data_IF_006868752213
#
_entry.id   IF_006868752213
#
_cell.length_a   1.000
_cell.length_b   1.000
_cell.length_c   1.000
_cell.angle_alpha   90.00
_cell.angle_beta   90.00
_cell.angle_gamma   90.00
#
_symmetry.space_group_name_H-M   'P 1'
#
loop_
_entity.id
_entity.type
_entity.pdbx_description
1 polymer ?
#
# COMPACT_ATOMS: atom_id res chain seq x y z
N UNK A 1 -37.94 30.81 29.47
CA UNK A 1 -37.66 29.63 28.54
C UNK A 1 -37.33 28.98 27.65
N UNK A 2 -36.62 30.05 26.55
CA UNK A 2 -36.77 29.79 25.09
C UNK A 2 -35.70 28.89 24.31
N UNK A 3 -37.11 27.75 24.00
CA UNK A 3 -36.61 26.42 23.55
C UNK A 3 -35.37 26.46 22.38
N UNK A 4 -34.00 26.82 22.35
CA UNK A 4 -33.08 26.83 21.33
C UNK A 4 -33.06 25.04 21.08
N UNK A 5 -34.20 24.91 20.19
CA UNK A 5 -34.02 23.62 19.20
C UNK A 5 -32.50 24.07 17.56
N UNK A 6 -32.00 23.66 18.10
CA UNK A 6 -30.55 23.45 17.25
C UNK A 6 -31.23 23.13 15.48
N UNK A 7 -30.82 24.13 14.56
CA UNK A 7 -31.35 24.10 13.58
C UNK A 7 -30.39 23.16 12.72
N UNK A 8 -30.85 21.65 12.41
CA UNK A 8 -30.19 20.79 11.49
C UNK A 8 -29.95 21.58 10.21
N UNK A 9 -28.47 22.37 10.26
CA UNK A 9 -28.05 22.89 8.75
C UNK A 9 -28.58 21.66 7.84
N UNK A 10 -29.48 22.58 6.64
CA UNK A 10 -29.85 21.42 5.69
C UNK A 10 -28.43 21.65 4.50
N UNK A 11 -27.63 20.82 4.05
CA UNK A 11 -27.08 20.55 2.75
C UNK A 11 -27.24 20.85 1.60
N UNK A 12 -26.99 22.32 1.02
CA UNK A 12 -27.20 22.55 -0.11
C UNK A 12 -26.10 21.35 -1.28
N UNK A 13 -26.69 21.57 -2.31
CA UNK A 13 -25.93 20.92 -3.82
C UNK A 13 -24.72 22.37 -3.84
N UNK A 14 -24.73 23.29 -3.73
CA UNK A 14 -23.69 23.97 -3.87
C UNK A 14 -22.77 24.17 -2.96
N UNK A 15 -22.80 23.33 -1.73
CA UNK A 15 -21.89 23.31 -0.58
C UNK A 15 -20.91 21.58 -0.80
N UNK A 16 -21.56 21.18 -1.89
CA UNK A 16 -20.47 20.07 -2.94
C UNK A 16 -20.03 20.24 -3.86
N UNK A 17 -20.13 21.50 -4.17
CA UNK A 17 -19.14 22.11 -5.52
C UNK A 17 -18.02 22.63 -5.84
N UNK A 18 -17.00 21.86 -6.34
CA UNK A 18 -15.85 22.15 -6.49
C UNK A 18 -15.64 23.15 -6.81
N UNK A 19 -14.55 24.57 -7.00
CA UNK A 19 -14.31 25.69 -7.58
C UNK A 19 -13.73 25.19 -8.30
N UNK A 20 -12.35 24.24 -8.47
CA UNK A 20 -11.37 23.62 -8.99
C UNK A 20 -11.25 21.91 -8.65
N UNK A 21 -12.15 21.24 -9.66
CA UNK A 21 -12.31 20.06 -9.80
C UNK A 21 -12.10 19.06 -8.43
N UNK A 22 -11.06 19.34 -7.61
CA UNK A 22 -10.94 18.78 -5.82
C UNK A 22 -10.93 20.04 -5.30
N UNK A 23 -11.05 20.67 -5.20
CA UNK A 23 -11.55 22.00 -4.11
C UNK A 23 -13.21 22.02 -3.72
N UNK A 24 -12.94 20.71 -2.66
CA UNK A 24 -14.66 20.48 -2.17
C UNK A 24 -14.24 22.13 -1.26
N UNK A 25 -15.71 22.51 -0.06
CA UNK A 25 -15.53 23.25 0.89
C UNK A 25 -14.92 22.71 2.42
N UNK A 26 -14.55 21.33 2.45
CA UNK A 26 -13.63 20.55 3.47
C UNK A 26 -12.59 20.61 3.16
N UNK A 27 -11.98 20.46 1.75
CA UNK A 27 -10.75 20.34 1.71
C UNK A 27 -10.17 21.96 1.52
N UNK A 28 -10.96 22.55 1.24
CA UNK A 28 -10.03 24.30 1.65
C UNK A 28 -10.73 24.67 2.74
N UNK A 29 -11.14 24.66 4.16
CA UNK A 29 -11.47 24.00 5.33
C UNK A 29 -9.77 23.90 5.61
N UNK A 30 -9.52 22.95 5.35
CA UNK A 30 -8.28 22.17 5.95
C UNK A 30 -7.11 23.35 5.56
N UNK A 31 -6.81 23.28 4.29
CA UNK A 31 -5.58 24.42 3.71
C UNK A 31 -6.23 25.83 4.28
N UNK A 32 -7.06 26.37 4.23
CA UNK A 32 -7.09 27.59 5.56
C UNK A 32 -6.87 27.79 6.48
N UNK A 33 -7.00 26.45 7.36
CA UNK A 33 -6.88 26.34 9.07
C UNK A 33 -5.35 25.82 9.00
N UNK A 34 -4.60 25.66 8.05
CA UNK A 34 -3.03 25.40 7.82
C UNK A 34 -2.33 26.96 7.39
N UNK A 35 -2.89 27.74 6.67
CA UNK A 35 -3.10 28.98 6.27
C UNK A 35 -2.53 30.40 7.89
N UNK A 36 -4.12 29.62 7.98
CA UNK A 36 -4.08 30.91 9.17
C UNK A 36 -3.67 30.44 11.00
N UNK A 37 -2.69 29.21 10.60
CA UNK A 37 -1.53 28.99 11.46
C UNK A 37 -0.53 29.55 11.37
N UNK A 38 -0.48 29.74 10.18
CA UNK A 38 0.92 30.18 9.64
C UNK A 38 2.22 29.18 8.93
N UNK A 39 1.32 27.66 9.15
CA UNK A 39 1.74 26.29 8.25
C UNK A 39 1.80 25.87 6.77
N UNK A 40 1.17 27.11 6.61
CA UNK A 40 1.35 26.78 4.76
C UNK A 40 1.52 28.32 4.50
N UNK A 41 1.95 28.84 3.07
CA UNK A 41 2.20 30.04 3.19
C UNK A 41 1.81 30.13 1.43
N UNK A 42 1.87 31.00 0.41
CA UNK A 42 1.42 31.17 -1.44
C UNK A 42 1.34 29.87 -1.55
N UNK A 43 0.17 29.68 -1.89
CA UNK A 43 -0.66 28.64 -2.31
C UNK A 43 -0.54 28.70 -4.07
N UNK A 44 0.28 28.27 -4.69
CA UNK A 44 0.39 28.96 -6.10
C UNK A 44 -0.31 28.09 -6.64
N UNK A 45 -0.63 28.72 -8.05
CA UNK A 45 -1.24 28.09 -9.02
C UNK A 45 -0.95 26.58 -9.40
N UNK A 46 -2.06 25.59 -10.03
CA UNK A 46 -2.10 24.19 -10.49
C UNK A 46 -1.46 24.22 -11.35
N UNK A 47 -0.23 23.26 -11.33
CA UNK A 47 1.15 23.02 -11.99
C UNK A 47 0.21 21.95 -12.98
N UNK A 48 -0.11 20.66 -12.37
CA UNK A 48 -0.31 19.61 -13.36
C UNK A 48 -2.21 19.07 -12.45
N UNK A 49 -2.97 19.10 -13.82
CA UNK A 49 -4.31 18.52 -13.34
C UNK A 49 -4.18 17.44 -14.21
N UNK A 50 -4.05 16.32 -13.23
CA UNK A 50 -4.50 14.92 -13.17
C UNK A 50 -5.93 14.12 -13.46
N UNK A 51 -5.97 13.12 -13.76
CA UNK A 51 -7.27 12.46 -13.83
C UNK A 51 -7.71 12.16 -12.38
N UNK A 52 -6.79 11.90 -11.36
CA UNK A 52 -7.18 11.29 -10.01
C UNK A 52 -6.55 12.32 -8.34
N UNK A 53 -5.56 13.55 -9.26
CA UNK A 53 -5.30 14.46 -8.17
C UNK A 53 -4.94 15.23 -9.03
N UNK A 54 -4.62 17.10 -8.23
CA UNK A 54 -4.30 18.09 -8.52
C UNK A 54 -2.59 18.34 -8.01
N UNK A 55 -2.35 19.08 -8.71
CA UNK A 55 -0.88 19.30 -8.01
C UNK A 55 -0.48 20.90 -7.87
N UNK A 56 -0.31 21.22 -6.80
CA UNK A 56 -0.02 22.81 -6.50
C UNK A 56 1.54 23.13 -5.53
N UNK A 57 1.77 24.14 -6.08
CA UNK A 57 3.16 24.48 -5.41
C UNK A 57 2.28 25.07 -4.18
N UNK A 58 3.59 25.44 -3.14
CA UNK A 58 3.49 26.38 -1.98
C UNK A 58 4.82 26.46 -1.06
N UNK A 59 4.86 26.97 -0.34
CA UNK A 59 5.68 26.92 1.11
C UNK A 59 5.42 26.37 2.12
N UNK A 60 6.08 26.02 2.90
CA UNK A 60 5.32 25.28 4.65
C UNK A 60 6.36 25.23 5.58
N UNK A 61 5.95 25.73 6.47
CA UNK A 61 6.61 25.44 7.68
C UNK A 61 7.64 24.01 8.34
N UNK A 62 8.24 24.22 8.33
CA UNK A 62 8.79 22.16 9.15
C UNK A 62 8.02 22.27 10.35
N UNK A 63 7.22 22.92 11.00
CA UNK A 63 6.30 22.65 12.66
C UNK A 63 5.17 21.79 11.97
N UNK A 64 5.13 21.57 10.20
CA UNK A 64 3.93 20.93 9.64
C UNK A 64 3.87 19.30 10.78
N UNK A 65 3.00 19.54 11.23
CA UNK A 65 2.75 17.83 12.23
C UNK A 65 1.71 17.30 11.20
N UNK A 66 1.71 15.64 11.24
CA UNK A 66 0.08 14.88 11.25
C UNK A 66 0.85 13.73 11.59
N UNK A 67 -0.67 12.91 11.58
CA UNK A 67 -0.82 11.36 11.75
C UNK A 67 0.61 10.60 11.51
N UNK A 68 1.16 11.17 10.66
CA UNK A 68 2.44 10.19 9.70
C UNK A 68 4.18 10.76 9.92
N UNK A 69 3.98 12.41 10.55
CA UNK A 69 5.28 12.99 10.71
C UNK A 69 4.74 13.82 11.78
N UNK A 70 5.72 13.57 12.86
CA UNK A 70 5.96 14.33 14.43
C UNK A 70 7.38 15.13 14.31
N UNK A 71 7.29 16.57 14.79
CA UNK A 71 8.01 17.38 15.09
C UNK A 71 9.55 16.90 15.14
N UNK A 72 10.71 17.19 14.98
CA UNK A 72 12.01 16.53 14.93
C UNK A 72 12.75 17.69 15.49
N UNK A 73 12.20 18.20 16.71
CA UNK A 73 13.34 19.37 17.23
C UNK A 73 14.02 20.81 16.35
N UNK A 74 13.66 20.58 15.42
CA UNK A 74 14.65 21.47 14.20
C UNK A 74 13.55 23.13 14.44
N UNK A 75 14.76 23.74 14.16
CA UNK A 75 14.40 25.15 14.18
C UNK A 75 13.51 25.22 13.20
N UNK A 76 12.47 26.79 13.46
CA UNK A 76 10.99 26.83 12.29
C UNK A 76 11.65 27.61 10.97
N UNK A 77 11.79 26.60 9.54
CA UNK A 77 12.03 27.77 9.03
C UNK A 77 11.30 26.95 7.57
N UNK A 78 10.75 28.13 6.90
CA UNK A 78 10.37 27.90 5.41
C UNK A 78 10.86 26.73 4.15
N UNK A 79 10.14 25.74 3.83
CA UNK A 79 10.62 25.43 3.12
C UNK A 79 9.51 24.90 1.22
N UNK A 80 9.69 24.79 0.06
CA UNK A 80 9.20 24.96 -0.74
C UNK A 80 8.58 23.86 -0.86
N UNK A 81 7.31 22.96 -1.00
CA UNK A 81 6.84 22.36 -1.35
C UNK A 81 5.69 21.89 -2.30
N UNK A 82 4.86 20.82 -2.53
CA UNK A 82 4.42 20.54 -3.39
C UNK A 82 3.21 19.85 -2.58
N UNK A 83 1.90 20.03 -2.98
CA UNK A 83 0.75 19.91 -2.53
C UNK A 83 -0.14 19.01 -3.30
N UNK A 84 -0.22 17.80 -3.43
CA UNK A 84 -1.13 16.91 -3.94
C UNK A 84 -2.39 16.79 -3.12
N UNK A 85 -3.40 17.29 -4.14
CA UNK A 85 -5.27 17.53 -3.79
C UNK A 85 -5.80 15.78 -4.39
N UNK A 86 -6.14 14.73 -4.38
CA UNK A 86 -6.96 13.68 -4.71
C UNK A 86 -8.42 14.32 -4.60
N UNK A 87 -8.60 13.80 -6.33
CA UNK A 87 -10.18 14.44 -6.34
C UNK A 87 -11.04 13.63 -5.35
N UNK A 88 -12.14 14.53 -4.74
CA UNK A 88 -12.83 13.67 -4.10
C UNK A 88 -14.55 12.88 -4.48
N UNK A 89 -14.67 13.89 -5.44
CA UNK A 89 -16.83 13.36 -6.14
C UNK A 89 -16.73 12.75 -7.10
N UNK A 90 -15.84 12.12 -8.17
CA UNK A 90 -16.17 10.98 -9.26
C UNK A 90 -14.60 10.51 -9.53
N UNK A 91 -14.72 9.22 -9.52
CA UNK A 91 -13.61 7.92 -9.58
C UNK A 91 -14.70 7.44 -10.79
N UNK A 92 -14.31 8.22 -11.84
CA UNK A 92 -14.53 7.90 -13.55
C UNK A 92 -13.40 6.55 -13.94
N UNK A 93 -12.82 6.01 -12.91
CA UNK A 93 -11.91 4.97 -12.87
C UNK A 93 -12.30 3.38 -12.13
N UNK A 94 -13.34 2.85 -12.57
CA UNK A 94 -13.63 1.24 -12.09
C UNK A 94 -12.18 0.51 -11.56
N UNK A 95 -11.20 0.29 -12.54
CA UNK A 95 -10.27 -0.22 -12.41
C UNK A 95 -9.11 -0.08 -11.43
N UNK A 96 -9.71 0.27 -9.99
CA UNK A 96 -8.83 0.66 -8.98
C UNK A 96 -8.43 -0.36 -7.83
N UNK A 97 -9.78 -1.45 -7.95
CA UNK A 97 -9.79 -2.42 -7.10
C UNK A 97 -8.72 -3.39 -7.15
N UNK A 98 -7.76 -3.87 -8.59
CA UNK A 98 -6.99 -4.26 -8.91
C UNK A 98 -5.64 -4.04 -8.02
N UNK A 99 -5.41 -2.62 -7.63
CA UNK A 99 -4.27 -2.09 -7.05
C UNK A 99 -4.17 -2.35 -5.36
N UNK A 100 -5.56 -2.43 -5.28
CA UNK A 100 -5.78 -3.00 -3.33
C UNK A 100 -6.28 -4.19 -3.06
N UNK A 101 -6.82 -4.83 -4.26
CA UNK A 101 -7.03 -6.53 -3.85
C UNK A 101 -5.91 -7.42 -3.55
N UNK A 102 -6.04 -8.50 -2.70
CA UNK A 102 -4.79 -8.70 -2.13
C UNK A 102 -3.89 -7.90 -1.09
N UNK A 103 -3.90 -6.87 -0.72
CA UNK A 103 -3.13 -5.87 0.09
C UNK A 103 -3.23 -5.97 1.34
N UNK A 104 -2.34 -7.17 1.99
CA UNK A 104 -2.97 -7.24 3.31
C UNK A 104 -3.51 -6.42 4.15
N UNK A 105 -2.64 -5.26 3.70
CA UNK A 105 -2.87 -3.78 4.96
C UNK A 105 -4.26 -3.43 4.67
N UNK A 106 -5.05 -3.60 3.74
CA UNK A 106 -6.50 -3.26 3.60
C UNK A 106 -7.42 -3.83 3.29
N UNK A 107 -7.19 -5.17 3.54
CA UNK A 107 -8.27 -6.45 3.77
C UNK A 107 -9.78 -6.15 4.49
N UNK A 108 -9.75 -4.95 4.97
CA UNK A 108 -11.10 -4.71 6.16
C UNK A 108 -11.59 -3.64 5.73
N UNK A 109 -11.13 -2.80 4.75
CA UNK A 109 -11.82 -1.69 4.66
C UNK A 109 -12.98 -1.16 3.32
N UNK A 110 -13.98 -0.28 3.94
CA UNK A 110 -15.29 0.03 3.10
C UNK A 110 -14.76 0.84 2.06
N UNK A 111 -14.69 -0.08 0.76
CA UNK A 111 -14.12 0.05 -0.64
C UNK A 111 -15.22 1.14 -0.95
N UNK A 112 -16.65 0.86 -0.37
CA UNK A 112 -18.18 1.36 -1.19
C UNK A 112 -18.29 3.52 -1.02
N UNK A 113 -17.06 3.73 0.05
CA UNK A 113 -17.33 5.50 0.03
C UNK A 113 -16.02 5.87 -0.19
N UNK A 114 -16.25 6.65 -1.75
CA UNK A 114 -14.98 7.85 -2.41
C UNK A 114 -14.16 8.11 -1.18
N UNK A 115 -14.75 8.65 -0.72
CA UNK A 115 -14.05 9.67 0.37
C UNK A 115 -12.71 8.32 0.95
N UNK A 116 -13.59 7.65 1.80
CA UNK A 116 -12.23 6.70 2.90
C UNK A 116 -11.98 5.54 1.85
N UNK A 117 -11.56 5.84 0.61
CA UNK A 117 -10.89 4.99 -0.71
C UNK A 117 -9.66 6.00 -0.92
N UNK A 118 -10.15 7.30 -1.17
CA UNK A 118 -8.97 8.55 -1.64
C UNK A 118 -8.28 8.51 -0.20
N UNK A 119 -8.82 8.47 1.28
CA UNK A 119 -7.93 8.92 1.95
C UNK A 119 -6.90 7.52 2.15
N UNK A 120 -7.38 6.39 1.91
CA UNK A 120 -6.50 5.19 2.02
C UNK A 120 -5.22 5.15 1.05
N UNK A 121 -6.17 5.47 -0.36
CA UNK A 121 -5.39 5.78 -1.41
C UNK A 121 -3.93 7.18 -0.91
N UNK A 122 -4.12 8.20 -0.26
CA UNK A 122 -3.48 8.82 0.13
C UNK A 122 -2.02 8.20 0.94
N UNK A 123 -2.94 7.81 2.03
CA UNK A 123 -2.51 7.27 2.89
C UNK A 123 -1.21 5.78 2.40
N UNK A 124 -1.52 5.20 1.78
CA UNK A 124 -1.06 3.89 1.20
C UNK A 124 0.22 4.56 -0.33
N UNK A 125 0.08 5.64 -0.75
CA UNK A 125 1.13 6.44 -1.30
C UNK A 125 2.41 7.34 -0.09
N UNK A 126 1.81 7.46 0.57
CA UNK A 126 2.54 8.16 1.79
C UNK A 126 3.56 7.05 2.90
N UNK A 127 3.34 5.84 2.85
CA UNK A 127 3.89 4.50 2.92
C UNK A 127 4.94 4.17 2.08
N UNK A 128 4.28 4.16 0.56
CA UNK A 128 5.22 3.74 -0.14
C UNK A 128 6.23 4.75 -0.10
N UNK A 129 6.14 6.07 -0.57
CA UNK A 129 6.94 6.99 -0.82
C UNK A 129 8.14 6.71 0.70
N UNK A 130 7.73 6.48 2.07
CA UNK A 130 8.27 6.38 3.04
C UNK A 130 9.53 5.15 2.64
N UNK A 131 8.95 4.34 2.20
CA UNK A 131 9.83 3.03 2.14
C UNK A 131 10.59 2.66 0.73
N UNK A 132 10.26 3.42 -0.15
CA UNK A 132 11.42 3.67 -0.75
C UNK A 132 12.40 5.26 -0.81
N UNK A 133 11.99 6.03 -0.07
CA UNK A 133 12.73 6.48 0.82
C UNK A 133 14.42 6.03 1.69
N UNK A 134 13.76 5.21 2.48
CA UNK A 134 14.56 4.31 3.14
C UNK A 134 15.36 3.60 2.95
N UNK A 135 14.84 2.85 1.45
CA UNK A 135 15.87 2.34 0.47
C UNK A 135 16.62 2.89 -0.19
N UNK A 136 17.17 4.17 -0.03
CA UNK A 136 17.53 5.50 -0.73
C UNK A 136 17.40 5.21 -2.29
N UNK A 137 16.32 5.29 -2.93
CA UNK A 137 15.88 5.72 -4.28
C UNK A 137 15.26 7.35 -3.78
N UNK A 138 15.53 7.87 -4.66
CA UNK A 138 15.08 9.26 -4.78
C UNK A 138 13.94 9.64 -5.05
N UNK A 139 12.73 10.04 -4.46
CA UNK A 139 11.88 10.33 -4.13
C UNK A 139 11.59 11.65 -3.32
N UNK A 140 10.28 12.33 -3.29
CA UNK A 140 9.93 13.81 -2.81
C UNK A 140 9.24 12.87 -1.23
N UNK A 141 9.96 13.57 -0.42
CA UNK A 141 9.96 13.22 1.13
C UNK A 141 8.82 13.52 1.24
N UNK A 142 7.74 12.61 1.57
CA UNK A 142 5.57 13.07 2.31
C UNK A 142 6.36 14.61 3.59
N UNK A 143 5.42 15.11 4.11
CA UNK A 143 6.05 16.14 4.95
C UNK A 143 4.74 15.70 5.74
N UNK A 144 3.50 16.10 4.95
CA UNK A 144 2.27 16.43 5.63
C UNK A 144 1.10 15.29 5.06
N UNK A 145 0.13 14.75 5.50
CA UNK A 145 -0.92 13.90 5.22
C UNK A 145 -2.41 14.43 6.12
N UNK A 146 -3.35 14.91 5.72
CA UNK A 146 -4.36 15.25 6.40
C UNK A 146 -5.55 14.61 5.26
N UNK A 147 -6.55 13.86 5.27
CA UNK A 147 -7.48 13.45 4.25
C UNK A 147 -7.12 13.03 2.72
N UNK A 148 -7.13 13.96 1.47
CA UNK A 148 -7.19 13.91 0.74
C UNK A 148 -5.91 14.92 0.02
N UNK A 149 -5.66 15.83 0.97
CA UNK A 149 -4.21 16.36 0.94
C UNK A 149 -2.67 15.91 1.37
N UNK A 150 -2.12 15.34 0.53
CA UNK A 150 -0.30 15.47 0.59
C UNK A 150 0.29 16.56 0.67
N UNK A 151 1.27 16.81 1.20
CA UNK A 151 2.23 17.64 1.46
C UNK A 151 3.60 17.31 1.20
N UNK A 152 4.50 17.24 0.48
CA UNK A 152 6.01 16.77 -0.20
C UNK A 152 6.75 17.75 -0.35
N UNK A 153 7.98 17.25 -0.64
CA UNK A 153 9.10 18.29 -1.09
C UNK A 153 9.03 18.61 -2.38
N UNK A 154 9.54 19.84 -2.76
CA UNK A 154 8.90 20.39 -3.91
C UNK A 154 10.85 20.00 -4.77
N UNK A 155 10.57 19.01 -5.35
CA UNK A 155 11.79 18.55 -6.54
C UNK A 155 12.20 19.51 -7.99
N UNK A 156 12.94 20.03 -7.87
CA UNK A 156 13.15 20.89 -8.68
C UNK A 156 13.68 22.57 -8.06
N UNK A 157 13.59 23.72 -8.59
CA UNK A 157 13.91 25.13 -8.26
C UNK A 157 12.75 26.01 -7.43
N UNK A 158 13.07 26.60 -6.84
CA UNK A 158 11.79 27.85 -5.95
C UNK A 158 10.83 28.32 -6.93
N UNK A 159 9.92 27.61 -6.73
CA UNK A 159 8.60 28.02 -7.85
C UNK A 159 8.26 27.38 -9.32
N UNK A 160 9.90 26.36 -9.36
CA UNK A 160 9.74 25.60 -10.52
C UNK A 160 10.07 24.00 -10.75
N UNK A 161 8.61 23.06 -10.82
CA UNK A 161 8.86 21.86 -10.67
C UNK A 161 10.11 20.94 -11.75
N UNK A 162 10.68 20.23 -11.34
CA UNK A 162 11.66 19.60 -12.20
C UNK A 162 10.93 18.72 -13.66
N UNK A 163 11.57 18.87 -14.75
CA UNK A 163 10.83 18.39 -15.99
C UNK A 163 10.60 17.32 -15.75
N UNK A 164 9.45 16.16 -16.13
CA UNK A 164 9.36 14.70 -16.41
C UNK A 164 10.44 14.45 -17.21
N UNK A 165 10.72 13.34 -17.16
CA UNK A 165 12.01 12.48 -18.57
C UNK A 165 11.35 12.54 -19.81
N UNK A 166 9.92 12.27 -19.42
CA UNK A 166 8.55 12.88 -21.58
C UNK A 166 9.72 14.14 -22.14
N UNK A 167 9.74 15.05 -21.13
CA UNK A 167 9.97 16.42 -21.61
C UNK A 167 11.31 16.48 -22.00
N UNK A 168 12.25 15.83 -21.25
CA UNK A 168 13.87 16.08 -21.52
C UNK A 168 13.75 16.17 -23.29
N UNK A 169 14.78 17.25 -23.49
CA UNK A 169 15.39 17.12 -25.00
C UNK A 169 16.97 17.26 -24.21
N UNK A 170 17.89 16.73 -25.18
CA UNK A 170 19.23 16.60 -25.00
C UNK A 170 19.90 16.19 -24.16
N UNK A 171 20.11 14.80 -23.63
CA UNK A 171 20.19 14.14 -22.55
C UNK A 171 20.80 12.86 -22.94
N UNK A 172 21.86 12.41 -22.11
CA UNK A 172 22.72 11.05 -21.89
C UNK A 172 21.32 10.11 -21.96
N UNK A 173 20.92 9.59 -22.92
CA UNK A 173 19.88 8.69 -22.94
C UNK A 173 20.25 6.68 -22.37
N UNK A 174 21.73 6.67 -22.68
CA UNK A 174 21.95 5.57 -22.00
C UNK A 174 22.15 5.38 -20.76
N UNK A 175 22.92 6.37 -19.88
CA UNK A 175 23.15 6.74 -18.71
C UNK A 175 21.46 7.22 -18.13
N UNK A 176 20.64 7.36 -18.68
CA UNK A 176 19.05 7.71 -17.73
C UNK A 176 18.52 6.36 -17.87
N UNK A 177 18.69 5.64 -19.09
CA UNK A 177 18.16 4.07 -18.87
C UNK A 177 18.92 3.42 -17.72
N UNK A 178 20.12 3.29 -17.87
CA UNK A 178 21.05 2.58 -17.06
C UNK A 178 19.97 2.71 -15.17
N UNK A 179 20.21 4.64 -15.00
CA UNK A 179 19.32 4.92 -14.00
C UNK A 179 18.32 4.40 -13.81
N UNK A 180 17.53 4.20 -14.87
CA UNK A 180 16.14 3.95 -14.95
C UNK A 180 16.02 2.73 -14.36
N UNK A 181 16.67 1.85 -14.89
CA UNK A 181 16.68 0.34 -14.82
C UNK A 181 17.10 -0.02 -13.57
N UNK A 182 18.40 0.89 -12.60
CA UNK A 182 18.48 0.80 -11.12
C UNK A 182 17.70 1.16 -10.33
N UNK A 183 16.78 1.75 -11.15
CA UNK A 183 15.56 2.52 -9.67
C UNK A 183 14.61 1.24 -9.60
N UNK A 184 14.00 0.49 -10.61
CA UNK A 184 13.62 -0.43 -11.00
C UNK A 184 13.94 -1.57 -10.09
N UNK A 185 15.49 -1.93 -10.04
CA UNK A 185 15.87 -3.12 -9.75
C UNK A 185 15.90 -2.41 -7.83
N UNK A 186 15.70 -1.66 -7.28
CA UNK A 186 16.19 -1.05 -5.79
C UNK A 186 14.63 -1.01 -5.80
N UNK A 187 13.69 -1.11 -6.28
CA UNK A 187 12.20 -0.96 -6.06
C UNK A 187 11.81 -2.33 -5.90
N UNK A 188 12.19 -3.23 -7.01
CA UNK A 188 11.62 -4.66 -6.19
C UNK A 188 12.46 -5.64 -5.43
N UNK A 189 14.01 -5.07 -5.30
CA UNK A 189 14.55 -6.02 -4.33
C UNK A 189 14.65 -5.46 -3.08
N UNK A 190 14.77 -4.12 -2.90
CA UNK A 190 14.65 -3.51 -1.57
C UNK A 190 13.88 -3.24 -0.87
N UNK A 191 13.07 -2.36 -1.38
CA UNK A 191 11.28 -1.92 -1.82
C UNK A 191 10.67 -2.83 -1.40
N UNK A 192 10.60 -4.08 -1.91
CA UNK A 192 9.49 -5.25 -1.90
C UNK A 192 8.35 -4.60 -2.69
N UNK A 193 8.45 -3.67 -3.39
CA UNK A 193 7.77 -3.40 -4.15
C UNK A 193 7.53 -3.10 -5.78
N UNK A 194 6.32 -2.98 -6.40
CA UNK A 194 6.65 -3.14 -8.08
C UNK A 194 5.62 -1.54 -8.40
N UNK A 195 6.07 -1.09 -9.30
CA UNK A 195 5.33 0.50 -9.36
C UNK A 195 4.14 0.15 -10.35
N UNK A 196 3.90 -0.83 -11.08
CA UNK A 196 2.55 -0.94 -11.81
C UNK A 196 2.17 0.33 -12.67
N UNK A 197 2.71 1.67 -13.12
CA UNK A 197 3.07 2.84 -14.03
C UNK A 197 4.50 3.00 -14.02
N UNK A 198 5.29 2.28 -14.45
CA UNK A 198 6.71 2.91 -14.49
C UNK A 198 6.74 3.73 -16.00
N UNK A 199 6.74 4.73 -16.04
CA UNK A 199 6.93 5.17 -17.37
C UNK A 199 8.01 6.40 -17.19
N UNK A 200 8.08 7.06 -18.53
CA UNK A 200 8.97 8.26 -18.72
C UNK A 200 8.11 9.82 -18.00
N UNK A 201 6.26 9.59 -17.98
CA UNK A 201 5.71 9.84 -17.15
C UNK A 201 5.72 10.43 -15.49
N UNK A 202 6.57 9.32 -14.74
CA UNK A 202 6.13 9.25 -13.44
C UNK A 202 7.63 9.39 -13.27
N UNK A 203 8.82 10.11 -13.80
CA UNK A 203 10.41 10.14 -13.66
C UNK A 203 10.09 11.58 -13.39
N UNK A 204 11.10 12.34 -13.08
CA UNK A 204 11.21 13.32 -12.96
C UNK A 204 12.84 13.73 -12.51
N UNK A 205 13.40 14.60 -13.59
CA UNK A 205 14.79 14.97 -13.79
C UNK A 205 15.25 16.11 -13.06
N UNK A 206 15.85 16.22 -11.86
CA UNK A 206 16.77 17.49 -11.05
C UNK A 206 18.22 17.11 -10.73
N UNK A 207 19.41 16.90 -11.79
CA UNK A 207 20.79 15.99 -11.71
C UNK A 207 20.28 14.42 -11.89
N UNK A 208 19.82 14.22 -10.97
CA UNK A 208 19.19 12.50 -10.90
C UNK A 208 17.85 12.26 -11.34
N UNK A 209 17.36 11.11 -11.45
CA UNK A 209 16.32 10.70 -11.62
C UNK A 209 15.46 10.60 -10.15
N UNK A 210 13.88 10.95 -10.27
CA UNK A 210 13.29 10.80 -9.29
C UNK A 210 11.65 10.07 -9.04
N UNK A 211 11.70 9.05 -9.05
CA UNK A 211 10.75 8.57 -8.99
C UNK A 211 9.31 9.02 -8.11
N UNK A 212 8.00 9.47 -8.87
CA UNK A 212 7.18 10.17 -8.35
C UNK A 212 5.63 8.99 -8.82
N UNK A 213 4.60 9.26 -8.00
CA UNK A 213 3.33 8.84 -8.10
C UNK A 213 3.16 7.24 -7.71
N UNK A 214 3.83 6.75 -6.57
CA UNK A 214 3.62 5.63 -6.05
C UNK A 214 1.98 5.21 -5.51
N UNK A 215 0.95 5.87 -5.68
CA UNK A 215 -0.22 5.68 -4.94
C UNK A 215 -0.26 4.16 -5.81
N UNK A 216 -0.27 3.64 -7.12
CA UNK A 216 -0.89 2.69 -7.58
C UNK A 216 0.07 1.01 -7.49
N UNK A 217 1.51 1.59 -6.56
CA UNK A 217 2.42 0.74 -6.71
C UNK A 217 2.03 0.01 -5.29
N UNK A 218 2.61 -1.28 -5.74
CA UNK A 218 1.85 -3.38 -4.99
C UNK A 218 2.93 -3.89 -4.72
N UNK A 219 2.68 -4.63 -3.37
CA UNK A 219 4.30 -5.18 -3.38
C UNK A 219 4.36 -6.94 -4.05
N UNK A 220 5.35 -6.60 -3.72
CA UNK A 220 6.12 -7.98 -4.58
C UNK A 220 5.60 -9.62 -4.55
N UNK A 221 4.96 -9.58 -3.39
CA UNK A 221 3.84 -11.06 -2.77
C UNK A 221 2.64 -11.12 -3.49
N UNK A 222 2.27 -9.68 -4.12
CA UNK A 222 0.75 -9.87 -4.72
C UNK A 222 0.66 -10.75 -5.81
N UNK A 223 0.12 -11.44 -6.25
CA UNK A 223 -0.18 -12.76 -7.83
C UNK A 223 0.19 -11.68 -8.80
N UNK A 224 -0.53 -10.67 -9.04
CA UNK A 224 -0.37 -9.83 -9.92
C UNK A 224 0.89 -9.11 -10.45
N UNK A 225 1.76 -9.48 -9.10
CA UNK A 225 3.17 -8.52 -9.20
C UNK A 225 3.92 -8.71 -10.55
N UNK A 226 4.31 -9.71 -10.98
CA UNK A 226 5.36 -10.37 -11.85
C UNK A 226 4.48 -9.79 -13.18
N UNK A 227 2.90 -9.39 -13.63
CA UNK A 227 2.76 -8.82 -14.94
C UNK A 227 2.60 -7.63 -14.68
N UNK A 228 2.48 -6.78 -13.54
CA UNK A 228 2.94 -5.41 -13.09
C UNK A 228 4.43 -5.17 -13.96
N UNK A 229 5.46 -5.77 -13.05
CA UNK A 229 6.58 -5.46 -13.41
C UNK A 229 7.13 -5.42 -14.83
N UNK A 230 6.30 -6.79 -15.55
CA UNK A 230 6.49 -6.76 -16.86
C UNK A 230 6.19 -5.64 -17.70
N UNK A 231 5.39 -4.99 -17.38
CA UNK A 231 4.68 -3.78 -17.98
C UNK A 231 5.29 -2.66 -17.89
N UNK A 232 6.02 -2.63 -16.42
CA UNK A 232 7.33 -1.42 -16.46
C UNK A 232 8.09 -1.78 -16.86
N UNK A 233 8.77 -2.74 -17.10
CA UNK A 233 9.51 -3.08 -17.76
C UNK A 233 9.55 -2.32 -19.43
N UNK A 234 8.59 -3.03 -20.06
CA UNK A 234 8.05 -3.04 -20.96
C UNK A 234 8.17 -1.48 -21.29
N UNK A 235 7.50 -0.54 -20.70
CA UNK A 235 6.91 1.11 -21.05
C UNK A 235 8.10 1.44 -21.06
N UNK A 236 9.42 1.08 -19.83
CA UNK A 236 10.34 2.15 -20.01
C UNK A 236 11.51 2.12 -21.12
N UNK A 237 11.34 0.43 -21.62
CA UNK A 237 12.33 -0.32 -23.01
C UNK A 237 11.59 0.61 -23.83
N UNK A 238 10.63 0.32 -24.34
CA UNK A 238 9.72 1.46 -25.33
C UNK A 238 10.19 2.92 -25.22
N UNK A 239 10.08 4.14 -24.38
CA UNK A 239 10.83 4.63 -23.97
C UNK A 239 11.79 5.04 -24.78
N UNK A 240 12.79 4.38 -24.19
CA UNK A 240 14.14 4.74 -24.50
C UNK A 240 14.80 4.32 -25.76
N UNK A 241 13.87 2.84 -26.83
CA UNK A 241 14.30 2.22 -27.79
C UNK A 241 13.77 3.64 -28.71
N UNK A 242 12.58 4.05 -28.51
CA UNK A 242 12.16 5.18 -29.34
C UNK A 242 13.10 6.41 -29.56
N UNK A 243 13.84 6.98 -28.37
CA UNK A 243 15.16 7.62 -28.31
C UNK A 243 16.30 7.27 -28.61
N UNK A 244 16.35 6.03 -29.43
CA UNK A 244 18.11 5.12 -30.29
C UNK A 244 18.80 4.54 -29.32
N UNK A 245 18.24 4.16 -27.70
CA UNK A 245 18.84 3.54 -26.79
C UNK A 245 18.94 2.18 -27.49
N UNK A 246 19.97 1.55 -26.88
CA UNK A 246 19.71 0.14 -27.25
C UNK A 246 19.48 -0.68 -25.74
N UNK A 247 18.40 -1.33 -26.15
CA UNK A 247 17.82 -1.73 -24.98
C UNK A 247 17.60 -3.17 -24.54
N UNK A 248 17.82 -4.01 -23.39
CA UNK A 248 17.89 -4.81 -23.28
C UNK A 248 16.40 -6.23 -23.27
N UNK A 249 16.74 -6.92 -23.68
CA UNK A 249 15.04 -7.62 -23.60
C UNK A 249 14.76 -7.54 -22.07
N UNK A 250 13.51 -7.72 -22.43
CA UNK A 250 12.09 -7.67 -21.29
C UNK A 250 12.70 -8.87 -20.55
N UNK A 251 13.50 -10.03 -20.98
CA UNK A 251 12.96 -11.26 -20.32
C UNK A 251 14.71 -11.18 -19.55
N UNK A 252 15.71 -10.88 -20.30
CA UNK A 252 16.92 -10.72 -19.49
C UNK A 252 16.89 -9.76 -18.53
N UNK A 253 15.83 -8.49 -18.40
CA UNK A 253 15.68 -7.44 -17.53
C UNK A 253 14.87 -8.06 -16.42
N UNK A 254 13.93 -8.89 -16.33
CA UNK A 254 13.51 -9.54 -15.57
C UNK A 254 13.66 -10.43 -15.12
N UNK A 255 14.86 -11.02 -15.38
CA UNK A 255 15.74 -12.20 -14.91
C UNK A 255 16.68 -11.13 -13.83
N UNK A 256 16.96 -10.31 -14.45
CA UNK A 256 18.17 -9.52 -13.72
C UNK A 256 17.05 -8.48 -12.66
N UNK A 257 15.88 -8.25 -12.52
CA UNK A 257 15.32 -7.57 -11.63
C UNK A 257 15.04 -8.71 -10.51
N UNK A 258 14.28 -9.80 -10.73
CA UNK A 258 13.54 -10.79 -10.48
C UNK A 258 14.54 -11.53 -9.40
N UNK A 259 15.85 -12.01 -9.78
CA UNK A 259 16.94 -13.16 -10.37
C UNK A 259 16.19 -14.51 -10.40
N UNK A 260 14.77 -14.30 -11.03
CA UNK A 260 14.26 -15.70 -10.81
C UNK A 260 14.87 -16.05 -12.99
N UNK A 261 15.36 -17.45 -12.60
CA UNK A 261 15.65 -18.14 -13.92
C UNK A 261 14.68 -18.59 -14.93
N UNK A 262 14.27 -18.10 -15.91
CA UNK A 262 13.41 -18.06 -17.39
C UNK A 262 13.81 -19.76 -17.93
N UNK A 263 13.30 -20.20 -17.64
CA UNK A 263 13.09 -21.91 -17.94
C UNK A 263 14.32 -22.37 -19.66
N UNK A 264 14.98 -22.70 -19.89
CA UNK A 264 15.93 -22.55 -21.52
C UNK A 264 14.81 -22.81 -22.62
N UNK A 265 13.80 -23.41 -22.12
CA UNK A 265 12.90 -23.74 -23.40
C UNK A 265 12.16 -22.74 -23.92
N UNK A 266 11.53 -21.66 -22.92
CA UNK A 266 11.64 -20.70 -22.56
C UNK A 266 11.93 -19.22 -23.33
N UNK A 267 13.24 -19.61 -23.20
CA UNK A 267 13.96 -18.22 -23.64
C UNK A 267 14.55 -17.73 -24.68
N UNK A 268 13.27 -18.49 -25.67
CA UNK A 268 12.88 -17.65 -26.90
C UNK A 268 11.72 -17.09 -27.06
N UNK A 269 10.86 -17.03 -25.82
CA UNK A 269 9.57 -16.61 -25.69
C UNK A 269 9.56 -15.27 -25.08
N UNK A 270 9.21 -14.80 -25.73
CA UNK A 270 9.23 -12.87 -24.76
C UNK A 270 8.06 -13.32 -23.85
N UNK A 271 8.29 -12.41 -22.27
CA UNK A 271 7.93 -12.54 -21.92
C UNK A 271 6.16 -11.41 -21.59
N UNK A 272 5.43 -11.34 -21.05
CA UNK A 272 4.15 -10.25 -21.56
C UNK A 272 3.94 -10.15 -20.81
N UNK A 273 2.36 -9.05 -20.08
CA UNK A 273 1.76 -9.30 -18.83
C UNK A 273 0.46 -10.07 -18.56
N UNK A 274 0.66 -11.07 -19.88
CA UNK A 274 -1.10 -12.44 -19.90
C UNK A 274 -0.01 -13.76 -19.59
N UNK A 275 1.44 -13.25 -19.08
CA UNK A 275 2.11 -14.60 -18.91
C UNK A 275 1.87 -15.11 -17.57
N UNK A 276 1.46 -16.47 -16.56
CA UNK A 276 1.85 -16.49 -15.87
C UNK A 276 2.64 -16.98 -14.87
N UNK A 277 2.90 -16.09 -13.96
CA UNK A 277 4.61 -16.85 -13.19
C UNK A 277 4.07 -17.08 -11.97
N UNK A 278 3.68 -18.19 -11.76
CA UNK A 278 3.40 -18.62 -10.12
C UNK A 278 4.25 -18.15 -9.36
N UNK A 279 4.46 -18.11 -8.23
CA UNK A 279 4.97 -17.28 -6.84
C UNK A 279 5.67 -19.00 -5.87
N UNK A 280 4.32 -19.08 -6.16
CA UNK A 280 4.28 -20.78 -5.17
C UNK A 280 4.07 -21.80 -5.94
N UNK A 281 4.36 -22.92 -5.82
CA UNK A 281 3.95 -24.14 -6.58
C UNK A 281 2.07 -24.24 -5.95
N UNK A 282 1.74 -24.18 -4.51
CA UNK A 282 0.10 -23.69 -4.51
C UNK A 282 -0.54 -23.37 -5.68
N UNK A 283 -0.17 -22.24 -6.36
CA UNK A 283 -0.61 -21.57 -7.26
C UNK A 283 -1.33 -21.96 -8.57
N UNK A 284 -0.38 -22.80 -8.75
CA UNK A 284 -0.57 -24.43 -9.89
C UNK A 284 -1.62 -25.07 -9.85
N UNK A 285 -2.77 -25.03 -10.02
CA UNK A 285 -3.98 -25.73 -10.13
C UNK A 285 -4.28 -26.70 -11.26
N UNK A 286 -2.88 -26.98 -12.10
CA UNK A 286 -3.16 -27.56 -13.09
C UNK A 286 -2.71 -28.99 -12.74
N UNK A 287 -2.62 -30.27 -11.99
CA UNK A 287 -1.87 -31.13 -11.35
C UNK A 287 -0.84 -31.67 -12.52
N UNK A 288 -1.72 -31.95 -13.94
CA UNK A 288 -0.31 -32.17 -15.15
C UNK A 288 0.56 -31.35 -15.40
N UNK A 289 0.12 -30.21 -15.36
CA UNK A 289 1.40 -29.14 -15.28
C UNK A 289 2.62 -29.18 -14.08
N UNK A 290 2.27 -29.79 -12.97
CA UNK A 290 2.85 -29.99 -12.36
C UNK A 290 3.48 -31.24 -12.12
N UNK A 291 3.20 -32.06 -12.92
CA UNK A 291 3.71 -33.88 -13.25
C UNK A 291 5.02 -33.11 -14.49
N UNK A 292 4.68 -32.26 -14.70
CA UNK A 292 5.68 -31.83 -16.38
C UNK A 292 7.11 -31.48 -15.61
N UNK A 293 6.56 -30.37 -15.01
CA UNK A 293 8.23 -29.83 -14.47
C UNK A 293 8.76 -30.47 -13.83
N UNK A 294 8.34 -31.87 -12.61
CA UNK A 294 8.80 -32.24 -11.73
C UNK A 294 9.79 -33.75 -12.34
N UNK A 295 9.14 -34.22 -13.32
CA UNK A 295 10.21 -35.32 -14.11
C UNK A 295 11.27 -34.71 -15.09
N UNK A 296 11.21 -33.34 -15.66
CA UNK A 296 12.41 -32.88 -16.32
C UNK A 296 13.71 -32.45 -14.80
N UNK A 297 13.49 -32.35 -13.84
CA UNK A 297 14.47 -32.22 -12.79
C UNK A 297 15.00 -33.68 -12.00
N UNK A 298 14.33 -35.02 -12.77
CA UNK A 298 15.87 -36.06 -11.66
C UNK A 298 17.17 -36.20 -12.20
N UNK A 299 17.40 -35.08 -12.83
CA UNK A 299 19.19 -35.64 -13.01
C UNK A 299 20.34 -34.55 -12.30
N UNK A 300 19.24 -33.37 -11.60
CA UNK A 300 19.97 -32.89 -10.38
C UNK A 300 19.25 -32.54 -8.81
N UNK A 301 20.23 -32.97 -8.09
CA UNK A 301 19.70 -33.91 -6.58
C UNK A 301 18.93 -32.97 -5.81
N UNK A 302 18.68 -33.46 -4.80
CA UNK A 302 17.77 -33.08 -3.16
C UNK A 302 16.67 -32.64 -3.33
N UNK A 303 15.73 -33.55 -3.78
CA UNK A 303 14.21 -33.00 -3.29
C UNK A 303 13.49 -34.65 -2.65
N UNK A 304 14.57 -35.61 -1.98
CA UNK A 304 14.53 -36.47 -1.02
C UNK A 304 13.50 -36.29 0.19
N UNK A 305 13.29 -34.72 0.42
CA UNK A 305 12.30 -34.95 1.56
C UNK A 305 10.60 -34.56 1.93
N UNK A 306 10.25 -34.58 0.98
CA UNK A 306 8.68 -34.13 0.56
C UNK A 306 7.81 -34.84 -0.18
N UNK A 307 8.10 -35.81 -0.81
CA UNK A 307 7.01 -36.79 -1.47
C UNK A 307 6.73 -37.80 -0.66
N UNK A 308 5.90 -38.10 0.48
CA UNK A 308 5.19 -39.06 0.63
C UNK A 308 4.07 -38.19 1.23
N UNK A 309 2.80 -38.92 0.90
CA UNK A 309 1.17 -38.37 1.22
C UNK A 309 1.05 -37.62 0.21
N UNK A 310 0.43 -37.39 -1.27
CA UNK A 310 -0.88 -37.39 -1.61
C UNK A 310 -0.98 -38.34 -2.59
N UNK A 311 -1.53 -39.57 -2.52
CA UNK A 311 -2.28 -40.24 -3.08
C UNK A 311 -3.61 -40.51 -2.36
N UNK A 312 -4.98 -39.30 -2.99
CA UNK A 312 -6.29 -40.23 -2.29
C UNK A 312 -7.02 -38.84 -1.83
N UNK A 313 -7.88 -38.22 -3.36
CA UNK A 313 -8.35 -37.18 -3.52
C UNK A 313 -10.12 -38.49 -3.37
N UNK A 314 -10.49 -38.62 -2.01
CA UNK A 314 -11.80 -39.09 -1.77
C UNK A 314 -11.86 -38.20 -0.07
N UNK A 315 -12.98 -37.43 0.42
CA UNK A 315 -13.35 -37.09 1.30
C UNK A 315 -12.75 -36.79 2.34
N UNK A 316 -12.43 -35.53 2.83
CA UNK A 316 -11.77 -34.42 3.61
C UNK A 316 -12.81 -33.23 3.69
N UNK A 317 -14.22 -33.55 4.37
CA UNK A 317 -15.18 -32.53 5.14
C UNK A 317 -15.52 -32.83 6.27
N UNK A 318 -15.10 -34.43 6.80
CA UNK A 318 -15.53 -34.23 7.95
C UNK A 318 -14.85 -35.20 9.05
N UNK A 319 -13.33 -34.59 9.24
CA UNK A 319 -11.90 -35.22 10.06
C UNK A 319 -11.27 -34.63 10.67
N UNK A 320 -11.70 -33.09 10.59
CA UNK A 320 -11.17 -32.08 11.81
C UNK A 320 -10.96 -31.89 13.00
N UNK A 321 -12.34 -32.31 13.43
CA UNK A 321 -12.90 -31.82 14.65
C UNK A 321 -12.68 -33.22 15.21
N UNK A 322 -12.28 -33.94 15.21
CA UNK A 322 -11.61 -35.68 15.64
C UNK A 322 -10.22 -35.84 16.10
N UNK A 323 -8.88 -35.06 15.89
CA UNK A 323 -7.82 -35.42 15.79
C UNK A 323 -7.05 -34.28 16.97
N UNK A 324 -8.18 -33.11 17.19
CA UNK A 324 -7.56 -32.66 18.49
C UNK A 324 -7.56 -33.25 19.80
N UNK A 325 -8.25 -34.26 19.77
CA UNK A 325 -8.65 -35.01 21.21
C UNK A 325 -7.60 -36.33 21.38
N UNK A 326 -6.79 -36.51 20.73
CA UNK A 326 -5.74 -37.76 20.29
C UNK A 326 -4.45 -37.50 20.48
N UNK A 327 -4.23 -36.13 20.63
CA UNK A 327 -2.59 -36.01 21.06
C UNK A 327 -2.01 -35.27 22.31
N UNK A 328 -2.77 -35.88 23.28
CA UNK A 328 -2.45 -35.59 24.77
C UNK A 328 -2.53 -36.90 25.50
N UNK A 329 -2.02 -38.14 24.97
CA UNK A 329 -3.02 -39.20 25.68
C UNK A 329 -1.46 -40.12 25.58
N UNK A 330 -0.51 -40.17 25.74
CA UNK A 330 0.53 -41.07 26.20
C UNK A 330 1.76 -40.13 26.60
N UNK A 331 1.18 -40.18 28.38
CA UNK A 331 2.21 -40.90 29.25
C UNK A 331 1.77 -40.48 30.50
N UNK A 332 1.25 -41.15 31.31
CA UNK A 332 0.94 -41.35 32.89
C UNK A 332 -0.48 -42.18 32.88
N UNK A 333 -0.44 -42.87 33.33
CA UNK A 333 -1.48 -43.70 33.90
C UNK A 333 -2.41 -43.27 35.24
N UNK A 334 -2.62 -42.35 35.06
CA UNK A 334 -3.84 -41.67 36.00
C UNK A 334 -4.91 -42.43 36.33
N UNK A 335 -5.17 -42.71 37.39
CA UNK A 335 -6.56 -43.62 37.95
C UNK A 335 -7.65 -42.40 37.71
N UNK A 336 -9.08 -43.32 37.32
CA UNK A 336 -9.94 -42.47 37.00
C UNK A 336 -10.64 -41.75 37.46
N UNK A 337 -9.86 -41.72 39.16
CA UNK A 337 -10.08 -40.59 39.89
C UNK A 337 -9.26 -39.24 39.83
N UNK A 338 -7.86 -39.48 39.81
CA UNK A 338 -7.39 -38.53 39.11
C UNK A 338 -7.87 -37.63 38.16
N UNK A 339 -8.68 -37.85 36.84
CA UNK A 339 -8.82 -37.62 36.09
C UNK A 339 -10.23 -36.95 36.35
N UNK A 340 -10.80 -37.20 37.34
CA UNK A 340 -12.25 -36.82 38.03
C UNK A 340 -12.02 -35.42 38.83
N UNK A 341 -10.84 -35.30 39.42
CA UNK A 341 -10.24 -34.51 40.13
C UNK A 341 -9.93 -33.34 39.51
N UNK A 342 -8.69 -33.45 38.55
CA UNK A 342 -8.60 -32.52 37.15
C UNK A 342 -9.14 -32.14 36.91
N UNK A 343 -10.91 -32.59 36.32
CA UNK A 343 -11.99 -31.97 35.60
C UNK A 343 -12.43 -31.02 36.57
N UNK A 344 -12.92 -31.48 37.92
CA UNK A 344 -13.53 -30.46 39.10
C UNK A 344 -12.71 -29.12 39.59
N UNK A 345 -11.35 -28.70 39.29
CA UNK A 345 -10.19 -27.72 39.75
C UNK A 345 -10.49 -27.54 38.08
N UNK A 346 -10.87 -27.84 36.80
CA UNK A 346 -10.85 -26.84 35.91
C UNK A 346 -11.88 -26.87 35.85
N UNK A 347 -13.10 -27.01 36.27
CA UNK A 347 -14.28 -26.61 36.06
C UNK A 347 -14.72 -25.37 37.50
N UNK A 348 -14.08 -25.50 38.16
CA UNK A 348 -13.47 -24.22 39.41
C UNK A 348 -12.73 -22.72 39.05
N UNK A 349 -12.05 -23.31 38.70
CA UNK A 349 -10.63 -22.32 37.84
C UNK A 349 -11.21 -21.21 37.01
N UNK A 350 -12.29 -22.12 35.43
CA UNK A 350 -13.05 -21.51 35.17
C UNK A 350 -14.70 -20.60 35.65
N UNK A 351 -14.94 -21.12 36.77
CA UNK A 351 -15.79 -20.30 37.93
C UNK A 351 -15.47 -19.11 38.55
N UNK A 352 -14.68 -19.53 38.21
CA UNK A 352 -13.66 -18.34 38.98
C UNK A 352 -13.09 -17.39 38.24
N UNK A 353 -12.88 -17.41 36.72
CA UNK A 353 -12.52 -16.62 35.56
C UNK A 353 -13.95 -15.55 34.93
N UNK A 354 -14.85 -16.65 35.63
CA UNK A 354 -16.63 -15.88 35.20
C UNK A 354 -17.20 -14.93 35.84
N UNK A 355 -16.36 -15.61 37.52
CA UNK A 355 -16.81 -14.15 38.51
C UNK A 355 -16.14 -12.85 38.29
N UNK A 356 -14.76 -12.91 38.00
CA UNK A 356 -13.98 -11.92 37.68
C UNK A 356 -13.93 -11.36 36.54
N UNK A 357 -15.18 -11.84 35.88
CA UNK A 357 -15.06 -10.93 34.68
C UNK A 357 -16.90 -10.30 34.86
N UNK A 358 -17.73 -10.91 35.94
CA UNK A 358 -18.71 -10.34 36.42
C UNK A 358 -18.24 -8.75 37.21
N UNK A 359 -16.65 -9.20 37.76
CA UNK A 359 -16.71 -7.55 38.08
C UNK A 359 -15.82 -6.77 37.02
N UNK A 360 -15.77 -7.21 35.83
CA UNK A 360 -16.22 -6.26 34.75
C UNK A 360 -16.88 -5.30 34.15
N UNK A 361 -18.04 -6.03 34.28
CA UNK A 361 -19.39 -5.41 33.39
C UNK A 361 -20.06 -3.94 34.45
N UNK A 362 -19.18 -4.39 35.39
CA UNK A 362 -19.56 -3.03 36.67
C UNK A 362 -18.45 -1.75 36.73
N UNK A 363 -17.19 -2.65 36.18
CA UNK A 363 -16.13 -1.30 35.87
C UNK A 363 -16.94 -0.73 33.94
N UNK A 364 -17.25 -1.35 33.40
CA UNK A 364 -18.16 -0.75 31.89
C UNK A 364 -19.51 -0.19 32.73
N UNK A 365 -20.05 0.01 33.50
CA UNK A 365 -21.45 0.52 33.89
C UNK A 365 -20.52 2.20 34.67
N UNK A 366 -19.66 1.80 35.69
CA UNK A 366 -18.70 3.17 36.21
C UNK A 366 -18.36 3.65 34.80
N UNK A 367 -17.92 3.65 33.76
CA UNK A 367 -17.21 3.82 32.71
C UNK A 367 -18.54 4.99 31.94
N UNK A 368 -19.62 4.14 31.48
CA UNK A 368 -20.76 4.97 31.23
C UNK A 368 -21.36 6.08 32.01
N UNK A 369 -21.36 5.97 33.26
CA UNK A 369 -21.94 6.76 34.03
C UNK A 369 -21.09 7.85 33.81
N UNK A 370 -19.47 7.92 33.81
CA UNK A 370 -18.46 8.91 33.81
C UNK A 370 -18.81 9.58 32.40
N UNK A 371 -18.81 8.99 31.34
CA UNK A 371 -19.07 9.38 30.18
C UNK A 371 -20.71 10.57 29.85
N UNK A 372 -21.29 10.11 30.85
CA UNK A 372 -22.34 10.80 30.88
C UNK A 372 -22.45 11.74 31.97
N UNK A 373 -21.85 11.67 32.62
CA UNK A 373 -21.39 12.95 33.36
C UNK A 373 -20.55 14.37 32.65
N UNK A 374 -19.55 14.07 31.81
CA UNK A 374 -18.99 14.41 30.79
C UNK A 374 -19.87 15.00 30.11
N UNK A 375 -20.69 14.62 29.55
CA UNK A 375 -21.87 15.35 28.40
C UNK A 375 -22.76 16.48 29.55
N UNK A 376 -22.52 16.58 30.49
CA UNK A 376 -23.80 17.42 31.15
C UNK A 376 -22.89 18.65 31.78
N UNK A 377 -21.60 18.63 31.37
CA UNK A 377 -20.64 19.76 31.88
C UNK A 377 -20.11 20.20 30.86
N UNK A 378 -20.65 19.84 29.50
CA UNK A 378 -20.64 20.74 28.91
C UNK A 378 -21.82 21.51 28.12
N UNK A 379 -22.76 21.90 28.67
CA UNK A 379 -23.53 23.10 28.07
C UNK A 379 -23.91 23.69 29.55
#
# INVERSE_FOLDING_TARGET
>A
MENNKVQKRIKDKKDRATVDKVLDPKTMNILRKLENRNLLFNLGGCISSGKEANIYTGKASTKLQSKFFKETGEEEHIIPVVIKIYRTSKLEFKSREKYIEGERRFQSYCMSNPRKLIKLWAEKEVRNLKRINECGILSPKPIYLKNNILIMELIGEVGKVAPRLKDLKDQNNDDLYKDSIRILKKLYRKAKLVHSDFSEYNLLFFNQLYLIDLGQAIETSQENSDAFLIMDIYNINNFFMKKGVQVKNINDLYEEITQKKIPSDLKNIEINSYSFIPQNINEVKDTKDMFMFTKNNEEESDVSGFITESSDSVDICNELDKITLRKTKSKIASTKEEIKMLRKEFKDKRKEKRMSRNKMTDKNKKLKKISRKKKRTQH
#
